data_IF_894118280748
#
_entry.id   IF_894118280748
#
_cell.length_a   1.000
_cell.length_b   1.000
_cell.length_c   1.000
_cell.angle_alpha   90.00
_cell.angle_beta   90.00
_cell.angle_gamma   90.00
#
_symmetry.space_group_name_H-M   'P 1'
#
loop_
_entity.id
_entity.type
_entity.pdbx_description
1 polymer ?
#
# COMPACT_ATOMS: atom_id res chain seq x y z
N UNK A 1 0.90 16.02 -11.36
CA UNK A 1 0.53 15.56 -12.85
C UNK A 1 0.03 16.11 -13.48
N UNK A 2 0.48 17.87 -13.22
CA UNK A 2 -0.51 18.86 -14.47
C UNK A 2 0.44 19.20 -15.56
N UNK A 3 1.92 18.34 -15.63
CA UNK A 3 3.27 19.12 -16.17
C UNK A 3 2.96 17.93 -17.59
N UNK A 4 2.77 16.71 -17.62
CA UNK A 4 2.86 15.96 -18.97
C UNK A 4 2.01 16.47 -20.01
N UNK A 5 0.98 17.22 -20.25
CA UNK A 5 0.77 17.71 -21.66
C UNK A 5 1.58 18.91 -21.55
N UNK A 6 1.38 19.87 -20.95
CA UNK A 6 2.16 20.97 -21.24
C UNK A 6 3.61 20.78 -21.34
N UNK A 7 4.39 20.28 -20.98
CA UNK A 7 5.84 19.72 -21.61
C UNK A 7 5.76 19.05 -22.67
N UNK A 8 5.02 18.28 -22.93
CA UNK A 8 4.98 17.65 -24.23
C UNK A 8 4.01 18.60 -25.46
N UNK A 9 2.98 18.96 -25.46
CA UNK A 9 2.98 20.06 -26.26
C UNK A 9 3.81 21.11 -26.78
N UNK A 10 4.80 21.75 -25.84
CA UNK A 10 5.85 22.25 -26.15
C UNK A 10 7.15 21.72 -27.01
N UNK A 11 6.90 20.26 -26.93
CA UNK A 11 7.71 19.31 -28.56
C UNK A 11 7.15 19.06 -29.11
N UNK A 12 5.85 18.94 -29.24
CA UNK A 12 4.44 18.62 -30.45
C UNK A 12 4.16 20.42 -30.43
N UNK A 13 5.02 20.89 -32.00
CA UNK A 13 4.57 22.40 -32.35
C UNK A 13 2.97 22.92 -32.06
N UNK A 14 2.69 23.96 -31.55
CA UNK A 14 1.87 24.27 -30.45
C UNK A 14 0.45 24.53 -31.43
N UNK A 15 -0.05 22.82 -32.26
CA UNK A 15 -1.41 23.35 -32.93
C UNK A 15 -2.74 22.39 -32.38
N UNK A 16 -3.73 22.84 -32.25
CA UNK A 16 -4.76 22.32 -31.57
C UNK A 16 -5.13 20.29 -31.65
N UNK A 17 -4.64 19.68 -32.74
CA UNK A 17 -4.10 18.63 -32.90
C UNK A 17 -3.26 18.05 -32.18
N UNK A 18 -1.96 18.70 -31.97
CA UNK A 18 -0.81 18.19 -31.21
C UNK A 18 -0.96 18.51 -29.71
N UNK A 19 -1.93 18.93 -29.05
CA UNK A 19 -2.28 19.02 -27.57
C UNK A 19 -3.63 18.02 -27.71
N UNK A 20 -4.16 17.36 -28.31
CA UNK A 20 -5.26 16.52 -27.80
C UNK A 20 -4.36 15.71 -27.54
N UNK A 21 -3.68 15.16 -28.81
CA UNK A 21 -2.55 14.05 -28.82
C UNK A 21 -1.51 13.68 -27.65
N UNK A 22 -0.74 14.84 -26.87
CA UNK A 22 -0.30 14.99 -26.06
C UNK A 22 -1.10 14.55 -24.52
N UNK A 23 -2.63 15.35 -24.51
CA UNK A 23 -3.53 14.43 -23.28
C UNK A 23 -3.82 13.14 -23.53
N UNK A 24 -3.84 12.73 -24.81
CA UNK A 24 -4.37 10.93 -24.99
C UNK A 24 -2.71 10.39 -24.55
N UNK A 25 -2.03 10.73 -25.20
CA UNK A 25 -0.60 10.03 -24.47
C UNK A 25 -0.41 9.89 -23.37
N UNK A 26 -0.57 11.02 -22.42
CA UNK A 26 -0.04 11.63 -20.62
C UNK A 26 -0.93 11.04 -20.12
N UNK A 27 -2.50 10.43 -20.64
CA UNK A 27 -3.80 9.68 -20.12
C UNK A 27 -2.90 8.14 -19.84
N UNK A 28 -2.68 7.64 -20.82
CA UNK A 28 -2.04 6.36 -21.46
C UNK A 28 -0.91 6.34 -20.24
N UNK A 29 0.22 7.03 -20.52
CA UNK A 29 1.11 7.08 -19.65
C UNK A 29 0.70 6.73 -18.05
N UNK A 30 -0.50 7.88 -17.70
CA UNK A 30 -0.44 8.16 -16.11
C UNK A 30 -0.66 6.47 -15.56
N UNK A 31 -2.22 5.95 -16.84
CA UNK A 31 -2.44 4.90 -16.38
C UNK A 31 -1.79 3.48 -16.07
N UNK A 32 -0.47 3.40 -16.84
CA UNK A 32 0.19 2.95 -16.48
C UNK A 32 1.23 2.85 -15.96
N UNK A 33 1.67 4.00 -15.58
CA UNK A 33 2.15 4.72 -14.31
C UNK A 33 1.32 3.94 -12.94
N UNK A 34 0.39 4.38 -12.75
CA UNK A 34 -0.67 4.05 -11.78
C UNK A 34 -0.94 2.59 -11.64
N UNK A 35 -0.75 1.48 -12.66
CA UNK A 35 -0.79 0.23 -12.55
C UNK A 35 0.51 -0.79 -11.77
N UNK A 36 1.46 0.32 -12.62
CA UNK A 36 2.32 -0.22 -12.10
C UNK A 36 2.60 -0.40 -10.70
N UNK A 37 3.13 1.10 -9.99
CA UNK A 37 2.96 1.80 -8.35
C UNK A 37 2.25 1.02 -8.08
N UNK A 38 0.50 0.82 -8.30
CA UNK A 38 -0.11 -0.49 -7.06
C UNK A 38 0.15 -2.26 -7.40
N UNK A 39 0.71 -2.34 -8.36
CA UNK A 39 1.06 -4.20 -8.32
C UNK A 39 2.45 -3.88 -7.69
N UNK A 40 3.50 -2.99 -7.46
CA UNK A 40 4.42 -2.90 -6.63
C UNK A 40 4.18 -2.99 -5.52
N UNK A 41 2.71 -1.88 -5.09
CA UNK A 41 2.60 -1.95 -3.76
C UNK A 41 2.12 -3.02 -3.06
N UNK A 42 1.18 -3.84 -3.80
CA UNK A 42 0.59 -4.85 -3.52
C UNK A 42 1.16 -5.98 -3.25
N UNK A 43 2.47 -6.23 -4.03
CA UNK A 43 3.56 -7.04 -4.29
C UNK A 43 4.49 -7.15 -3.28
N UNK A 44 4.86 -5.79 -2.66
CA UNK A 44 5.71 -5.52 -1.33
C UNK A 44 4.64 -5.45 0.10
N UNK A 45 3.72 -5.88 -0.08
CA UNK A 45 2.45 -5.51 0.48
C UNK A 45 2.45 -7.65 1.21
N UNK A 46 2.48 -8.79 -0.32
CA UNK A 46 2.39 -9.56 0.19
C UNK A 46 3.79 -10.45 0.75
N UNK A 47 5.08 -9.87 0.38
CA UNK A 47 6.23 -10.13 1.07
C UNK A 47 6.27 -9.73 2.62
N UNK A 48 5.43 -8.60 3.05
CA UNK A 48 5.70 -8.14 4.39
C UNK A 48 4.95 -9.17 5.02
N UNK A 49 3.75 -9.81 3.97
CA UNK A 49 3.15 -10.95 5.36
C UNK A 49 4.02 -12.22 5.42
N UNK A 50 4.48 -12.34 4.24
CA UNK A 50 5.18 -13.32 4.48
C UNK A 50 6.13 -13.58 5.90
N UNK A 51 6.93 -12.97 6.37
CA UNK A 51 7.61 -12.47 7.22
C UNK A 51 6.87 -12.84 8.20
N UNK A 52 5.36 -12.57 9.11
CA UNK A 52 5.05 -13.05 9.95
C UNK A 52 4.98 -14.95 9.81
N UNK A 53 4.78 -14.96 8.48
CA UNK A 53 4.59 -16.78 8.77
C UNK A 53 6.45 -17.44 8.71
N UNK A 54 7.23 -16.77 8.24
CA UNK A 54 8.96 -17.19 8.39
C UNK A 54 9.26 -17.17 9.58
N UNK A 55 8.89 -16.02 10.55
CA UNK A 55 9.19 -16.25 11.85
C UNK A 55 8.53 -17.25 12.64
N UNK A 56 7.47 -17.23 12.44
CA UNK A 56 6.58 -18.35 13.03
C UNK A 56 6.86 -19.48 12.99
N UNK A 57 7.44 -19.90 11.66
CA UNK A 57 8.11 -21.41 11.18
C UNK A 57 9.01 -21.88 12.42
N UNK A 58 10.21 -20.48 11.80
CA UNK A 58 11.32 -20.85 13.06
C UNK A 58 11.28 -20.79 14.69
N UNK A 59 10.38 -20.02 14.90
CA UNK A 59 9.66 -20.32 16.11
C UNK A 59 9.33 -21.81 16.88
N UNK A 60 8.53 -22.28 15.78
CA UNK A 60 7.84 -23.28 15.54
C UNK A 60 8.65 -24.96 15.50
N UNK A 61 9.74 -24.67 14.45
CA UNK A 61 10.90 -25.75 14.61
C UNK A 61 11.75 -25.59 15.80
N UNK A 62 11.61 -24.35 16.93
CA UNK A 62 12.64 -24.54 17.73
C UNK A 62 12.16 -24.50 18.90
N UNK A 63 10.97 -25.34 19.13
CA UNK A 63 9.93 -26.07 20.16
C UNK A 63 9.77 -27.66 20.03
N UNK A 64 9.62 -28.30 21.08
CA UNK A 64 8.92 -29.34 21.23
C UNK A 64 7.89 -29.40 20.18
N UNK A 65 7.40 -30.41 19.43
CA UNK A 65 6.50 -31.05 18.52
C UNK A 65 5.50 -31.11 19.40
N UNK A 66 5.32 -30.88 20.89
CA UNK A 66 3.87 -31.04 21.40
C UNK A 66 3.53 -29.92 21.63
N UNK A 67 4.30 -28.71 21.83
CA UNK A 67 3.87 -27.53 21.79
C UNK A 67 3.80 -26.59 20.63
N UNK A 68 4.57 -27.03 19.50
CA UNK A 68 5.15 -26.19 17.82
C UNK A 68 3.37 -25.38 17.69
N UNK A 69 2.45 -26.91 17.45
CA UNK A 69 0.80 -26.61 17.08
C UNK A 69 0.36 -25.32 18.12
N UNK A 70 0.96 -25.22 19.09
CA UNK A 70 0.17 -24.24 20.14
C UNK A 70 0.64 -22.81 19.94
N UNK A 71 2.20 -22.76 19.24
CA UNK A 71 2.63 -21.67 19.13
C UNK A 71 2.27 -21.51 17.41
N UNK A 72 2.06 -22.14 16.52
CA UNK A 72 1.72 -22.23 15.03
C UNK A 72 0.45 -21.01 15.17
N UNK A 73 -0.62 -21.73 16.33
CA UNK A 73 -2.11 -21.13 16.20
C UNK A 73 -1.88 -19.47 16.70
N UNK A 74 -1.28 -19.71 17.75
CA UNK A 74 -1.07 -17.44 18.08
C UNK A 74 -0.40 -17.29 17.52
N UNK A 75 0.54 -17.42 16.39
CA UNK A 75 1.02 -16.49 15.09
C UNK A 75 0.28 -16.27 14.21
N UNK A 76 -0.69 -17.43 13.74
CA UNK A 76 -2.07 -17.40 13.20
C UNK A 76 -2.89 -16.27 13.70
N UNK A 77 -3.60 -16.26 14.68
CA UNK A 77 -4.21 -15.41 15.32
C UNK A 77 -3.46 -14.08 15.67
N UNK A 78 -2.42 -13.83 15.88
CA UNK A 78 -1.78 -12.39 15.24
C UNK A 78 -1.44 -11.68 14.30
N UNK A 79 -1.65 -12.55 13.25
CA UNK A 79 -1.98 -11.86 11.82
C UNK A 79 -3.33 -11.40 11.40
N UNK A 80 -4.37 -12.18 11.53
CA UNK A 80 -5.78 -12.18 11.76
C UNK A 80 -5.79 -10.46 12.60
N UNK A 81 -5.78 -10.72 13.67
CA UNK A 81 -5.88 -9.46 15.01
C UNK A 81 -5.22 -8.11 14.29
N UNK A 82 -3.83 -8.28 14.17
CA UNK A 82 -2.92 -6.89 13.80
C UNK A 82 -4.04 -6.57 12.52
N UNK A 83 -4.52 -7.45 11.43
CA UNK A 83 -5.36 -7.03 10.39
C UNK A 83 -6.58 -6.23 10.86
N UNK A 84 -7.22 -6.99 11.68
CA UNK A 84 -8.65 -5.92 12.25
C UNK A 84 -7.86 -4.91 12.84
N UNK A 85 -7.08 -4.60 13.86
CA UNK A 85 -6.77 -3.49 14.50
C UNK A 85 -6.29 -2.53 13.78
N UNK A 86 -5.78 -2.46 12.63
CA UNK A 86 -5.22 -1.69 11.53
C UNK A 86 -6.32 -0.77 10.77
N UNK A 87 -7.22 -2.25 10.63
CA UNK A 87 -8.33 -1.65 9.66
C UNK A 87 -9.54 -0.89 11.17
N UNK A 88 -9.52 -1.09 11.86
CA UNK A 88 -10.24 -0.37 12.73
C UNK A 88 -9.94 0.89 13.22
N UNK A 89 -8.54 0.56 13.75
CA UNK A 89 -7.87 1.99 14.32
C UNK A 89 -6.56 2.46 13.95
N UNK A 90 -5.70 1.48 13.66
CA UNK A 90 -4.35 1.52 12.66
C UNK A 90 -4.35 2.51 11.70
N UNK A 91 -5.48 2.50 10.49
CA UNK A 91 -5.81 3.45 9.53
C UNK A 91 -5.97 5.07 9.92
N UNK A 92 -6.76 5.27 11.07
CA UNK A 92 -7.49 6.16 11.59
C UNK A 92 -6.04 7.04 12.55
N UNK A 93 -5.27 6.27 12.79
CA UNK A 93 -4.20 6.80 13.56
C UNK A 93 -2.96 7.51 12.73
N UNK A 94 -3.29 6.51 11.83
CA UNK A 94 -1.61 6.98 10.69
C UNK A 94 -1.81 7.93 9.57
N UNK A 95 -2.58 7.87 8.94
CA UNK A 95 -3.52 8.22 8.05
C UNK A 95 -4.77 9.21 7.99
N UNK A 96 -5.14 9.33 9.42
CA UNK A 96 -5.79 10.37 9.46
C UNK A 96 -5.87 11.73 9.97
N UNK A 97 -6.75 12.76 9.47
CA UNK A 97 -6.22 13.99 9.28
C UNK A 97 -5.87 14.65 10.70
N UNK A 98 -4.80 15.07 10.78
CA UNK A 98 -4.08 15.85 12.37
C UNK A 98 -5.12 16.45 13.27
N UNK A 99 -5.39 16.31 14.19
CA UNK A 99 -5.53 17.53 15.42
C UNK A 99 -4.59 17.99 16.45
N UNK A 100 -4.90 19.47 16.14
CA UNK A 100 -3.95 20.44 16.96
C UNK A 100 -3.26 19.75 17.59
N UNK A 101 -1.59 20.12 16.78
CA UNK A 101 -0.24 19.29 16.90
C UNK A 101 0.21 17.83 16.52
N UNK A 102 -0.69 17.47 15.72
CA UNK A 102 -0.10 16.96 14.65
C UNK A 102 0.55 15.21 15.44
N UNK A 103 0.23 14.98 16.62
CA UNK A 103 0.50 13.24 16.91
C UNK A 103 -0.19 12.20 16.93
N UNK A 104 -1.94 12.63 16.92
CA UNK A 104 -2.73 11.58 16.64
C UNK A 104 -3.56 12.46 15.44
N UNK A 105 -4.30 11.32 14.86
CA UNK A 105 -5.52 11.26 13.38
C UNK A 105 -6.30 10.74 14.19
N UNK A 106 -7.04 12.08 14.27
CA UNK A 106 -8.80 11.90 14.78
C UNK A 106 -9.87 11.41 13.83
N UNK A 107 -9.55 11.56 12.25
CA UNK A 107 -10.59 10.95 11.65
C UNK A 107 -10.26 9.79 10.81
N UNK A 108 -11.04 8.81 10.46
CA UNK A 108 -11.25 7.91 9.14
C UNK A 108 -10.73 6.72 9.77
N UNK A 109 -11.55 6.17 11.37
CA UNK A 109 -12.09 5.23 12.03
C UNK A 109 -12.82 4.04 11.03
N UNK A 110 -12.03 2.94 10.85
CA UNK A 110 -12.62 1.51 10.09
C UNK A 110 -12.80 1.89 8.61
N UNK A 111 -12.49 3.64 7.68
CA UNK A 111 -12.44 3.91 6.63
C UNK A 111 -11.53 5.52 6.41
#
# INVERSE_FOLDING_TARGET
MGTCSADLAALLCPNATAIAAADYICNKFSDASFAVDNTYLLFSAYLNFFMQLGFAMLCAGSVRAKNAISVMLTNVLDAAIAGLFYYLFGFAFAFGSPSNGGFIGRHNFGL
#
